data_IF_135716741775
#
_entry.id   IF_135716741775
#
_cell.length_a   1.000
_cell.length_b   1.000
_cell.length_c   1.000
_cell.angle_alpha   90.00
_cell.angle_beta   90.00
_cell.angle_gamma   90.00
#
_symmetry.space_group_name_H-M   'P 1'
#
loop_
_entity.id
_entity.type
_entity.pdbx_description
1 polymer ?
#
# COMPACT_ATOMS: atom_id res chain seq x y z
N UNK A 1 17.21 -20.91 38.21
CA UNK A 1 17.41 -19.81 37.19
C UNK A 1 15.98 -19.48 36.47
N UNK A 2 14.95 -18.74 37.17
CA UNK A 2 13.85 -18.12 36.50
C UNK A 2 13.79 -16.81 35.59
N UNK A 3 13.52 -16.73 34.74
CA UNK A 3 13.74 -15.53 33.43
C UNK A 3 11.85 -15.05 33.38
N UNK A 4 11.54 -14.14 34.48
CA UNK A 4 10.58 -13.01 34.39
C UNK A 4 10.63 -12.56 33.36
N UNK A 5 9.55 -12.09 31.81
CA UNK A 5 9.81 -11.08 31.23
C UNK A 5 8.61 -10.58 31.74
N UNK A 6 8.59 -9.51 32.19
CA UNK A 6 7.76 -8.35 32.15
C UNK A 6 7.38 -7.26 30.84
N UNK A 7 6.09 -7.49 30.64
CA UNK A 7 5.45 -6.45 28.96
C UNK A 7 5.08 -5.13 30.28
N UNK A 8 5.87 -4.00 29.78
CA UNK A 8 5.45 -2.54 30.37
C UNK A 8 4.67 -2.06 29.45
N UNK A 9 3.57 -1.92 29.11
CA UNK A 9 2.86 -1.39 27.54
C UNK A 9 2.62 -0.08 28.15
N UNK A 10 3.12 0.88 28.13
CA UNK A 10 2.57 2.57 28.24
C UNK A 10 1.46 2.67 27.00
N UNK A 11 0.62 3.79 26.95
CA UNK A 11 -0.50 4.16 26.46
C UNK A 11 0.21 5.23 25.67
N UNK A 12 -0.63 5.55 24.55
CA UNK A 12 -0.61 6.88 24.12
C UNK A 12 -1.63 7.89 24.67
N UNK A 13 -1.35 8.40 25.38
CA UNK A 13 -1.99 9.69 25.35
C UNK A 13 -1.68 10.95 25.09
N UNK A 14 -2.17 11.39 23.35
CA UNK A 14 -1.69 12.53 23.37
C UNK A 14 -3.29 12.86 22.02
N UNK A 15 -3.35 13.87 22.57
CA UNK A 15 -4.79 14.16 22.95
C UNK A 15 -5.73 14.81 20.86
N UNK A 16 -6.38 14.65 20.70
CA UNK A 16 -7.20 16.02 19.69
C UNK A 16 -8.58 16.76 20.61
N UNK A 17 -8.52 17.91 20.65
CA UNK A 17 -8.86 18.62 21.18
C UNK A 17 -10.46 19.05 20.30
N UNK A 18 -11.63 18.62 21.17
CA UNK A 18 -13.01 19.32 20.30
C UNK A 18 -13.00 20.23 20.60
N UNK A 19 -13.08 21.33 19.17
CA UNK A 19 -14.19 22.12 19.13
C UNK A 19 -15.18 22.66 19.44
N UNK A 20 -15.24 23.50 21.00
CA UNK A 20 -17.04 23.87 20.49
C UNK A 20 -16.91 25.32 20.07
N UNK A 21 -17.70 25.22 19.07
CA UNK A 21 -18.16 26.53 18.53
C UNK A 21 -19.88 26.45 18.44
N UNK A 22 -19.93 27.34 19.47
CA UNK A 22 -22.11 27.58 19.65
C UNK A 22 -22.38 28.08 18.29
N UNK A 23 -23.97 28.20 17.67
CA UNK A 23 -24.68 29.04 16.86
C UNK A 23 -24.89 30.15 17.40
N UNK A 24 -24.87 31.24 16.99
CA UNK A 24 -25.85 32.62 17.10
C UNK A 24 -27.28 32.27 16.95
N UNK A 25 -28.48 33.01 17.73
CA UNK A 25 -29.64 33.18 17.65
C UNK A 25 -30.22 33.60 16.59
N UNK A 26 -31.56 32.90 16.07
CA UNK A 26 -32.53 33.71 14.89
C UNK A 26 -33.53 32.81 14.73
N UNK A 27 -34.59 33.50 15.05
CA UNK A 27 -35.89 33.05 15.74
C UNK A 27 -36.30 32.61 14.36
N UNK A 28 -37.52 31.68 13.98
CA UNK A 28 -38.25 31.25 13.15
C UNK A 28 -38.90 29.98 13.22
N UNK A 29 -40.17 29.56 13.31
CA UNK A 29 -40.92 28.38 13.33
C UNK A 29 -41.02 28.16 11.87
N UNK A 30 -41.73 26.78 11.79
CA UNK A 30 -41.48 26.39 10.54
C UNK A 30 -42.99 26.74 9.54
N UNK A 31 -43.10 26.30 8.20
CA UNK A 31 -44.25 25.18 8.01
C UNK A 31 -43.53 23.74 6.84
N UNK A 32 -44.17 22.86 7.31
CA UNK A 32 -44.29 21.61 6.41
C UNK A 32 -44.84 22.37 5.19
N UNK A 33 -44.57 22.16 4.36
CA UNK A 33 -45.47 21.55 2.67
C UNK A 33 -44.94 21.54 1.92
N UNK A 34 -45.36 20.59 0.86
CA UNK A 34 -45.02 20.59 -0.37
C UNK A 34 -43.48 19.95 -1.28
N UNK A 35 -43.50 19.10 -2.17
CA UNK A 35 -42.91 18.04 -2.53
C UNK A 35 -41.09 19.04 -3.12
N UNK A 36 -40.99 18.54 -2.76
CA UNK A 36 -38.97 18.99 -3.74
C UNK A 36 -38.20 17.63 -3.71
N UNK A 37 -37.81 17.49 -5.39
CA UNK A 37 -36.59 16.80 -6.24
C UNK A 37 -35.74 16.73 -4.97
N UNK A 38 -35.29 15.42 -4.87
CA UNK A 38 -34.09 15.28 -4.19
C UNK A 38 -32.76 15.78 -4.37
N UNK A 39 -32.08 16.97 -4.10
CA UNK A 39 -30.75 17.53 -4.68
C UNK A 39 -29.74 16.65 -4.91
N UNK A 40 -29.60 16.72 -6.11
CA UNK A 40 -28.77 15.72 -7.59
C UNK A 40 -27.57 15.64 -6.16
N UNK A 41 -26.72 14.76 -5.71
CA UNK A 41 -25.51 14.76 -5.91
C UNK A 41 -24.46 15.21 -6.71
N UNK A 42 -23.92 16.14 -6.20
CA UNK A 42 -23.13 17.21 -6.79
C UNK A 42 -21.85 16.82 -7.31
N UNK A 43 -22.12 16.83 -9.00
CA UNK A 43 -21.11 16.78 -9.37
C UNK A 43 -20.27 17.89 -9.40
N UNK A 44 -19.05 18.30 -10.18
CA UNK A 44 -17.87 19.76 -10.05
C UNK A 44 -19.48 20.30 -11.08
N UNK A 45 -18.93 21.71 -10.69
CA UNK A 45 -19.62 22.58 -11.26
C UNK A 45 -18.73 22.91 -12.72
N UNK A 46 -20.52 23.05 -13.49
CA UNK A 46 -20.11 23.28 -14.68
C UNK A 46 -19.14 24.20 -15.43
N UNK A 47 -18.18 23.50 -15.77
CA UNK A 47 -17.08 24.81 -16.08
C UNK A 47 -15.46 24.27 -15.77
N UNK A 48 -15.33 23.17 -14.49
CA UNK A 48 -14.29 22.54 -13.47
C UNK A 48 -14.14 21.60 -14.31
N UNK A 49 -12.86 21.54 -15.07
CA UNK A 49 -13.04 20.31 -16.28
C UNK A 49 -12.06 19.58 -15.02
N UNK A 50 -12.51 18.21 -14.96
CA UNK A 50 -11.68 17.08 -14.16
C UNK A 50 -11.37 16.47 -14.91
N UNK A 51 -9.78 17.07 -15.17
CA UNK A 51 -8.58 15.63 -16.03
C UNK A 51 -8.39 14.76 -15.22
N UNK A 52 -8.67 13.88 -15.14
CA UNK A 52 -8.32 12.57 -14.41
C UNK A 52 -7.14 12.52 -14.99
N UNK A 53 -5.79 12.51 -13.49
CA UNK A 53 -4.50 12.27 -13.50
C UNK A 53 -4.29 10.29 -14.41
N UNK A 54 -3.27 11.09 -15.42
CA UNK A 54 -2.55 9.98 -16.21
C UNK A 54 -3.07 8.37 -15.56
N UNK A 55 -3.72 7.73 -16.25
CA UNK A 55 -3.37 6.74 -15.61
C UNK A 55 -1.97 5.56 -15.98
N UNK A 56 -1.79 5.29 -14.53
CA UNK A 56 -0.55 4.60 -14.46
C UNK A 56 -0.14 3.65 -15.33
N UNK A 57 0.72 3.60 -16.10
CA UNK A 57 1.49 2.68 -16.75
C UNK A 57 1.73 1.29 -16.33
N UNK A 58 1.54 -0.08 -16.60
CA UNK A 58 2.03 -1.35 -15.89
C UNK A 58 3.48 -1.73 -16.86
N UNK A 59 4.29 -2.05 -15.60
CA UNK A 59 5.66 -2.54 -16.09
C UNK A 59 5.46 -3.80 -17.47
N UNK A 60 6.11 -2.97 -18.28
CA UNK A 60 6.39 -3.68 -19.50
C UNK A 60 6.96 -5.13 -19.21
N UNK A 61 5.99 -6.38 -19.61
CA UNK A 61 6.51 -7.65 -19.47
C UNK A 61 7.85 -7.76 -20.31
N UNK A 62 8.98 -8.75 -19.64
CA UNK A 62 9.67 -9.09 -20.43
C UNK A 62 9.52 -10.63 -21.22
N UNK A 63 10.23 -9.80 -22.78
CA UNK A 63 10.01 -11.40 -23.58
C UNK A 63 10.29 -13.02 -23.03
N UNK A 64 11.67 -12.81 -22.68
CA UNK A 64 12.59 -13.69 -21.83
C UNK A 64 13.09 -13.24 -20.27
N UNK A 65 13.32 -14.52 -19.56
CA UNK A 65 14.38 -14.00 -18.52
C UNK A 65 15.74 -14.42 -18.30
N UNK A 66 16.24 -14.56 -19.69
CA UNK A 66 17.29 -15.03 -19.91
C UNK A 66 18.06 -13.78 -19.67
N UNK A 67 19.22 -13.88 -18.82
CA UNK A 67 20.18 -12.71 -18.39
C UNK A 67 19.73 -11.37 -17.87
N UNK A 68 18.72 -11.37 -17.23
CA UNK A 68 17.64 -10.39 -16.45
C UNK A 68 18.12 -10.89 -14.81
N UNK A 69 17.59 -9.44 -14.42
CA UNK A 69 17.60 -9.30 -13.02
C UNK A 69 15.95 -9.65 -12.31
N UNK A 70 15.92 -10.69 -11.63
CA UNK A 70 14.70 -10.66 -10.78
C UNK A 70 14.72 -10.63 -9.68
N UNK A 71 14.09 -9.84 -9.02
CA UNK A 71 14.26 -9.48 -7.40
C UNK A 71 12.59 -10.38 -6.51
N UNK A 72 13.49 -10.86 -5.84
CA UNK A 72 12.53 -11.62 -5.24
C UNK A 72 12.26 -11.23 -3.51
N UNK A 73 11.15 -10.49 -3.60
CA UNK A 73 10.87 -9.67 -2.31
C UNK A 73 9.42 -10.22 -1.38
N UNK A 74 10.41 -11.09 -0.52
CA UNK A 74 9.81 -11.49 0.63
C UNK A 74 8.78 -10.29 1.34
N UNK A 75 7.45 -10.32 1.21
CA UNK A 75 6.54 -9.35 1.91
C UNK A 75 5.94 -8.86 3.19
N UNK A 76 6.95 -9.73 3.50
CA UNK A 76 5.83 -10.47 5.31
C UNK A 76 5.70 -11.73 5.86
N UNK A 77 4.27 -11.82 4.27
CA UNK A 77 3.58 -12.92 4.83
C UNK A 77 4.13 -14.43 5.18
N UNK A 78 2.91 -15.29 5.71
CA UNK A 78 3.88 -16.90 6.28
C UNK A 78 4.03 -17.33 5.18
N UNK A 79 5.22 -17.77 5.32
CA UNK A 79 6.03 -18.96 4.09
C UNK A 79 6.49 -18.33 3.07
N UNK A 80 6.52 -16.89 3.09
CA UNK A 80 7.05 -15.93 1.80
C UNK A 80 8.64 -15.93 1.95
N UNK A 81 9.50 -16.40 3.12
CA UNK A 81 10.88 -16.35 3.50
C UNK A 81 11.22 -17.32 2.41
N UNK A 82 10.80 -18.43 3.09
CA UNK A 82 10.66 -20.04 2.57
C UNK A 82 11.02 -20.02 1.31
N UNK A 83 9.77 -20.01 0.64
CA UNK A 83 9.38 -20.09 -0.83
C UNK A 83 10.31 -19.27 -1.88
N UNK A 84 10.57 -17.59 -1.23
CA UNK A 84 12.01 -17.14 -1.87
C UNK A 84 13.43 -17.83 -2.07
N UNK A 85 13.82 -18.09 -0.94
CA UNK A 85 14.55 -19.54 -0.47
C UNK A 85 14.80 -20.22 -2.00
N UNK A 86 13.96 -21.17 -1.66
CA UNK A 86 13.72 -22.46 -2.63
C UNK A 86 13.51 -21.58 -4.28
N UNK A 87 12.72 -20.77 -4.23
CA UNK A 87 12.99 -20.26 -5.79
C UNK A 87 13.96 -19.97 -6.29
N UNK A 88 14.81 -19.48 -5.65
CA UNK A 88 16.31 -18.67 -5.64
C UNK A 88 16.73 -19.96 -5.68
N UNK A 89 16.53 -20.55 -5.19
CA UNK A 89 17.59 -21.78 -5.72
C UNK A 89 16.83 -23.03 -7.00
N UNK A 90 15.86 -22.64 -7.07
CA UNK A 90 15.32 -23.39 -8.60
C UNK A 90 15.74 -22.55 -9.52
N UNK A 91 15.82 -21.28 -9.50
CA UNK A 91 16.58 -20.03 -10.68
C UNK A 91 18.01 -20.71 -10.98
N UNK A 92 18.63 -21.16 -9.81
CA UNK A 92 20.04 -21.06 -9.84
C UNK A 92 20.69 -22.66 -10.71
N UNK A 93 19.48 -23.65 -10.31
CA UNK A 93 19.29 -24.81 -10.82
C UNK A 93 19.12 -25.28 -11.94
N UNK A 94 17.23 -24.14 -12.65
CA UNK A 94 17.08 -24.49 -14.05
C UNK A 94 17.26 -23.23 -14.94
N UNK A 95 17.70 -21.97 -14.04
CA UNK A 95 17.74 -20.85 -15.22
C UNK A 95 19.29 -20.23 -14.97
N UNK A 96 20.41 -20.84 -14.97
CA UNK A 96 21.29 -20.53 -14.41
C UNK A 96 21.81 -18.77 -15.00
N UNK A 97 21.34 -18.28 -16.68
CA UNK A 97 21.71 -17.05 -16.81
C UNK A 97 20.68 -16.18 -16.13
N UNK A 98 19.39 -16.50 -15.48
CA UNK A 98 19.06 -15.25 -14.38
C UNK A 98 19.34 -15.01 -12.93
N UNK A 99 19.85 -13.38 -13.30
CA UNK A 99 20.44 -13.08 -11.36
C UNK A 99 19.37 -12.97 -10.92
N UNK A 100 19.19 -13.51 -9.27
CA UNK A 100 18.27 -13.49 -8.85
C UNK A 100 18.68 -12.89 -7.23
N UNK A 101 18.06 -11.78 -6.93
CA UNK A 101 18.32 -10.36 -5.74
C UNK A 101 16.88 -10.96 -4.69
N UNK A 102 17.24 -11.73 -3.77
CA UNK A 102 16.13 -11.54 -2.66
C UNK A 102 16.06 -10.14 -1.59
N UNK A 103 14.98 -9.59 -1.03
CA UNK A 103 15.15 -8.74 -0.35
C UNK A 103 13.76 -8.91 0.11
N UNK A 104 13.48 -8.34 1.57
CA UNK A 104 12.46 -8.37 2.26
C UNK A 104 12.16 -7.26 2.79
N UNK A 105 10.73 -6.50 2.02
CA UNK A 105 9.71 -5.51 2.13
C UNK A 105 9.92 -4.78 3.79
N UNK A 106 10.36 -3.85 4.23
CA UNK A 106 10.72 -3.21 5.21
C UNK A 106 9.15 -3.05 6.08
N UNK A 107 8.63 -2.64 7.18
CA UNK A 107 7.45 -2.42 7.70
C UNK A 107 6.75 -3.67 7.85
N UNK A 108 5.31 -3.35 8.03
CA UNK A 108 4.57 -4.45 7.91
C UNK A 108 3.47 -5.18 7.10
N UNK A 109 3.26 -6.41 7.02
CA UNK A 109 2.87 -6.85 6.02
C UNK A 109 2.19 -6.48 5.29
N UNK A 110 1.04 -5.50 5.39
CA UNK A 110 0.03 -4.59 5.28
C UNK A 110 0.39 -3.38 4.56
N UNK A 111 0.88 -2.88 5.32
CA UNK A 111 1.30 -1.71 4.96
C UNK A 111 2.83 -0.93 5.16
N UNK A 112 3.06 0.36 5.26
CA UNK A 112 4.64 0.67 5.40
C UNK A 112 5.33 0.31 4.45
N UNK A 113 5.48 0.71 3.27
CA UNK A 113 5.86 0.37 2.15
C UNK A 113 7.41 1.19 2.20
N UNK A 114 8.01 1.26 1.64
CA UNK A 114 9.79 1.92 1.41
C UNK A 114 9.61 2.54 0.12
N UNK A 115 9.74 3.27 -0.53
CA UNK A 115 10.12 3.47 -1.92
C UNK A 115 11.23 3.39 -2.00
N UNK A 116 12.27 3.04 -1.31
CA UNK A 116 13.64 3.20 -1.47
C UNK A 116 13.55 1.77 -2.46
N UNK A 117 12.93 0.15 -1.82
CA UNK A 117 13.41 -0.52 -2.89
C UNK A 117 12.76 -0.77 -3.98
N UNK A 118 11.53 -0.15 -4.28
CA UNK A 118 10.47 0.26 -5.26
C UNK A 118 11.52 0.94 -6.13
N UNK A 119 12.44 1.70 -5.60
CA UNK A 119 13.10 2.62 -6.97
C UNK A 119 14.41 2.20 -7.44
N UNK A 120 14.90 1.21 -6.42
CA UNK A 120 16.08 0.01 -7.00
C UNK A 120 15.35 -0.79 -7.40
N UNK A 121 14.59 -1.72 -7.14
CA UNK A 121 13.93 -2.00 -8.20
C UNK A 121 13.49 -1.88 -9.78
N UNK A 122 12.89 -0.28 -9.77
CA UNK A 122 13.10 0.21 -10.82
C UNK A 122 14.18 0.33 -11.78
N UNK A 123 15.08 0.65 -11.34
CA UNK A 123 16.77 0.91 -11.90
C UNK A 123 17.36 -0.14 -12.15
N UNK A 124 17.63 -1.45 -11.21
CA UNK A 124 18.52 -2.80 -11.32
C UNK A 124 17.45 -3.93 -11.90
N UNK A 125 16.39 -4.02 -11.77
CA UNK A 125 15.28 -5.20 -11.72
C UNK A 125 14.35 -4.84 -13.62
N UNK A 126 14.54 -6.42 -13.90
CA UNK A 126 13.75 -6.42 -15.17
C UNK A 126 12.31 -6.85 -14.93
N UNK A 127 12.17 -7.57 -13.80
CA UNK A 127 10.83 -8.57 -13.17
C UNK A 127 11.08 -8.24 -11.48
N UNK A 128 10.13 -8.36 -10.76
CA UNK A 128 9.90 -8.77 -9.27
C UNK A 128 8.85 -10.12 -9.39
N UNK A 129 8.97 -10.78 -8.62
CA UNK A 129 8.06 -11.50 -7.96
C UNK A 129 7.59 -11.13 -6.20
N UNK A 130 6.82 -11.07 -5.90
CA UNK A 130 6.31 -10.97 -5.03
C UNK A 130 5.83 -11.72 -3.83
N UNK A 131 5.92 -12.60 -2.56
CA UNK A 131 5.76 -13.29 -2.02
C UNK A 131 4.56 -13.27 -1.00
N UNK A 132 3.15 -13.20 -1.55
CA UNK A 132 1.87 -12.53 -0.81
C UNK A 132 1.46 -13.36 0.00
N UNK A 133 1.96 -14.88 0.38
CA UNK A 133 1.18 -15.76 0.85
C UNK A 133 1.89 -17.33 0.70
N UNK A 134 1.83 -18.18 1.70
CA UNK A 134 2.68 -19.56 0.81
C UNK A 134 2.04 -20.27 2.38
#
# INVERSE_FOLDING_TARGET
MSIEVRFSVMSPEAGIQKAAGGSPPGMGAAPSAMGGRRPDTGGPPPGMGFTPPAAPSFARRPGTLENKTVYLVDTGFGGSYQFMRQLQEWFRKNMPSVTTVRKRKPGSVFMDDNNSLWEEIKEKGHAAVMGVAG
#
